data_IF_324806508651
#
_entry.id   IF_324806508651
#
_cell.length_a   1.000
_cell.length_b   1.000
_cell.length_c   1.000
_cell.angle_alpha   90.00
_cell.angle_beta   90.00
_cell.angle_gamma   90.00
#
_symmetry.space_group_name_H-M   'P 1'
#
loop_
_entity.id
_entity.type
_entity.pdbx_description
1 polymer ?
#
# COMPACT_ATOMS: atom_id res chain seq x y z
N UNK A 1 -24.44 44.45 10.07
CA UNK A 1 -23.64 43.21 10.63
C UNK A 1 -23.57 41.47 10.61
N UNK A 2 -22.36 40.96 9.88
CA UNK A 2 -22.58 39.39 10.49
C UNK A 2 -23.19 38.45 9.22
N UNK A 3 -23.16 38.62 8.34
CA UNK A 3 -23.01 37.15 7.04
C UNK A 3 -23.08 35.85 7.93
N UNK A 4 -24.09 35.11 7.25
CA UNK A 4 -24.49 34.02 7.14
C UNK A 4 -24.57 33.48 5.76
N UNK A 5 -23.58 33.16 5.62
CA UNK A 5 -23.43 32.08 4.04
C UNK A 5 -23.91 30.60 4.30
N UNK A 6 -25.05 30.27 3.61
CA UNK A 6 -25.21 28.97 3.60
C UNK A 6 -24.56 28.19 3.02
N UNK A 7 -23.81 27.46 3.70
CA UNK A 7 -22.69 26.63 3.03
C UNK A 7 -23.91 25.26 1.86
N UNK A 8 -23.70 26.05 0.93
CA UNK A 8 -24.71 25.00 0.00
C UNK A 8 -23.98 23.59 -0.18
N UNK A 9 -25.44 22.68 0.34
CA UNK A 9 -25.47 21.16 0.06
C UNK A 9 -25.55 21.04 -1.26
N UNK A 10 -24.36 20.68 -2.38
CA UNK A 10 -24.74 19.77 -3.43
C UNK A 10 -24.78 18.61 -2.52
N UNK A 11 -26.29 17.97 -2.81
CA UNK A 11 -27.22 16.89 -3.65
C UNK A 11 -27.07 17.08 -4.60
N UNK A 12 -25.98 16.54 -5.73
CA UNK A 12 -26.29 15.71 -7.21
C UNK A 12 -26.81 14.47 -6.95
N UNK A 13 -28.33 14.08 -6.98
CA UNK A 13 -28.35 12.55 -7.05
C UNK A 13 -27.92 12.66 -8.78
N UNK A 14 -27.30 11.18 -8.62
CA UNK A 14 -26.85 10.64 -9.75
C UNK A 14 -27.54 8.77 -9.41
N UNK A 15 -28.04 7.95 -10.60
CA UNK A 15 -29.05 7.23 -10.43
C UNK A 15 -28.36 6.11 -9.86
N UNK A 16 -29.12 5.55 -9.66
CA UNK A 16 -28.51 4.15 -8.44
C UNK A 16 -28.55 3.11 -9.86
N UNK A 17 -27.08 3.32 -10.21
CA UNK A 17 -26.56 1.80 -10.99
C UNK A 17 -25.81 1.37 -9.68
N UNK A 18 -26.26 -0.18 -8.98
CA UNK A 18 -25.60 -0.96 -8.09
C UNK A 18 -24.45 -1.16 -8.20
N UNK A 19 -23.51 -0.59 -9.42
CA UNK A 19 -21.89 -1.22 -9.37
C UNK A 19 -21.72 -1.25 -7.91
N UNK A 20 -20.85 -2.48 -7.21
CA UNK A 20 -20.01 -2.43 -5.81
C UNK A 20 -19.23 -1.45 -5.80
N UNK A 21 -19.37 -0.37 -5.24
CA UNK A 21 -18.79 1.27 -4.83
C UNK A 21 -17.51 0.16 -4.25
N UNK A 22 -16.62 0.43 -5.40
CA UNK A 22 -14.96 -0.49 -4.38
C UNK A 22 -14.68 1.29 -3.43
N UNK A 23 -14.76 0.57 -2.37
CA UNK A 23 -14.06 1.98 -1.43
C UNK A 23 -12.37 2.26 -1.51
N UNK A 24 -12.59 3.17 -2.01
CA UNK A 24 -11.04 3.71 -2.44
C UNK A 24 -10.81 4.96 -1.53
N UNK A 25 -9.55 4.61 -1.13
CA UNK A 25 -8.77 5.64 -0.21
C UNK A 25 -7.40 6.05 -1.18
N UNK A 26 -7.40 7.48 -0.98
CA UNK A 26 -6.28 8.16 -1.65
C UNK A 26 -5.55 9.12 -0.88
N UNK A 27 -4.17 9.13 -0.83
CA UNK A 27 -3.14 9.62 -0.04
C UNK A 27 -2.52 10.37 -0.68
N UNK A 28 -2.98 11.48 -1.19
CA UNK A 28 -2.11 12.48 -2.24
C UNK A 28 -1.34 13.39 -1.32
N UNK A 29 -0.08 13.75 -2.09
CA UNK A 29 0.79 14.32 -1.28
C UNK A 29 1.09 14.25 -0.14
N UNK A 30 1.80 12.78 0.37
CA UNK A 30 2.34 12.57 1.53
C UNK A 30 3.09 13.47 2.04
N UNK A 31 2.82 14.25 2.99
CA UNK A 31 4.07 15.04 3.33
C UNK A 31 4.35 13.55 5.06
N UNK A 32 5.48 12.79 4.22
CA UNK A 32 6.01 12.16 4.81
C UNK A 32 7.17 12.33 6.24
N UNK A 33 6.03 12.81 7.45
CA UNK A 33 7.03 13.73 8.48
C UNK A 33 8.42 13.59 8.73
N UNK A 34 8.83 14.70 8.22
CA UNK A 34 10.35 14.62 7.60
C UNK A 34 11.11 14.46 8.81
N UNK A 35 11.76 13.27 8.63
CA UNK A 35 12.61 13.15 9.66
C UNK A 35 14.17 13.77 8.63
N UNK A 36 14.53 15.42 9.42
CA UNK A 36 15.22 15.90 8.20
C UNK A 36 16.88 14.96 8.15
N UNK A 37 16.96 14.01 8.95
CA UNK A 37 18.16 13.58 9.01
C UNK A 37 18.77 12.95 7.33
N UNK A 38 17.53 12.25 6.85
CA UNK A 38 17.97 11.31 5.85
C UNK A 38 17.02 11.78 4.22
N UNK A 39 17.37 12.22 3.17
CA UNK A 39 16.94 12.20 2.24
C UNK A 39 15.86 11.27 1.54
N UNK A 40 14.52 11.55 1.02
CA UNK A 40 13.59 10.37 0.90
C UNK A 40 14.05 9.51 -0.40
N UNK A 41 14.38 8.44 -0.51
CA UNK A 41 15.54 7.49 -1.25
C UNK A 41 14.36 6.79 -2.34
N UNK A 42 13.02 6.41 -1.76
CA UNK A 42 11.98 5.72 -2.52
C UNK A 42 11.48 6.47 -3.00
N UNK A 43 11.08 7.71 -2.35
CA UNK A 43 10.42 9.18 -3.30
C UNK A 43 8.90 8.65 -3.25
N UNK A 44 8.05 8.06 -2.15
CA UNK A 44 6.25 7.57 -2.37
C UNK A 44 5.67 9.27 -2.12
N UNK A 45 5.36 9.17 -3.36
CA UNK A 45 4.32 10.19 -3.76
C UNK A 45 2.66 10.64 -3.19
N UNK A 46 2.36 8.82 -3.34
CA UNK A 46 1.07 8.95 -3.14
C UNK A 46 1.41 7.58 -3.26
N UNK A 47 -0.15 7.22 -2.04
CA UNK A 47 -0.84 5.82 -2.17
C UNK A 47 -2.42 5.37 -2.49
N UNK A 48 -2.54 5.11 -3.02
CA UNK A 48 -4.14 4.54 -3.74
C UNK A 48 -4.49 3.10 -3.39
N UNK A 49 -5.49 3.06 -2.66
CA UNK A 49 -5.87 1.67 -2.02
C UNK A 49 -7.42 1.48 -2.60
N UNK A 50 -7.63 0.50 -3.00
CA UNK A 50 -9.24 -0.15 -3.57
C UNK A 50 -9.17 -1.65 -2.78
N UNK A 51 -10.27 -1.45 -1.88
CA UNK A 51 -10.70 -2.38 -0.89
C UNK A 51 -11.87 -3.35 -1.80
N UNK A 52 -11.56 -4.20 -3.00
CA UNK A 52 -12.65 -4.58 -3.95
C UNK A 52 -13.42 -6.05 -3.05
N UNK A 53 -13.89 -6.51 -3.29
CA UNK A 53 -14.85 -7.72 -3.06
C UNK A 53 -13.83 -9.03 -3.43
N UNK A 54 -13.30 -9.30 -4.02
CA UNK A 54 -12.25 -10.30 -4.30
C UNK A 54 -10.99 -10.12 -4.07
N UNK A 55 -10.39 -8.51 -4.16
CA UNK A 55 -8.94 -8.78 -3.94
C UNK A 55 -8.86 -7.34 -3.11
N UNK A 56 -7.59 -6.72 -2.61
CA UNK A 56 -6.82 -5.42 -2.56
C UNK A 56 -5.96 -4.86 -3.42
N UNK A 57 -5.96 -3.92 -4.06
CA UNK A 57 -5.68 -3.09 -5.03
C UNK A 57 -4.72 -1.84 -4.43
N UNK A 58 -3.36 -1.82 -4.58
CA UNK A 58 -2.56 -0.49 -4.14
C UNK A 58 -1.89 -0.49 -5.23
N UNK A 59 -1.79 1.09 -5.74
CA UNK A 59 -1.02 1.38 -6.47
C UNK A 59 -0.45 3.12 -5.73
N UNK A 60 0.81 2.37 -5.72
CA UNK A 60 2.12 3.65 -5.19
C UNK A 60 2.35 4.34 -6.33
N UNK A 61 2.90 5.52 -6.31
CA UNK A 61 3.36 7.24 -6.77
C UNK A 61 5.01 6.76 -6.10
N UNK A 62 5.69 6.50 -7.19
CA UNK A 62 7.45 6.73 -7.29
C UNK A 62 7.86 7.34 -8.54
N UNK A 63 7.90 8.73 -8.38
CA UNK A 63 8.01 9.54 -10.00
C UNK A 63 9.80 9.64 -10.23
N UNK A 64 10.72 9.25 -9.21
CA UNK A 64 11.84 9.37 -9.02
C UNK A 64 12.52 8.21 -9.37
N UNK A 65 12.00 6.84 -8.65
CA UNK A 65 12.32 5.82 -8.22
C UNK A 65 12.84 4.35 -9.67
N UNK A 66 13.63 4.32 -10.45
CA UNK A 66 13.63 3.31 -11.13
C UNK A 66 13.88 2.09 -10.73
N UNK A 67 13.31 1.19 -11.08
CA UNK A 67 12.56 -0.36 -10.73
C UNK A 67 13.37 -1.10 -10.61
N UNK A 68 15.06 -1.01 -10.95
CA UNK A 68 16.40 -1.95 -10.84
C UNK A 68 16.67 -1.56 -9.41
N UNK A 69 16.30 0.01 -9.07
CA UNK A 69 16.80 0.37 -7.57
C UNK A 69 15.69 -0.31 -6.54
N UNK A 70 14.58 -0.90 -7.11
CA UNK A 70 13.78 -1.68 -6.27
C UNK A 70 14.27 -2.87 -5.60
N UNK A 71 14.14 -3.10 -4.40
CA UNK A 71 14.38 -4.36 -3.71
C UNK A 71 13.20 -5.04 -2.99
N UNK A 72 12.46 -4.01 -2.19
CA UNK A 72 11.58 -4.88 -1.96
C UNK A 72 10.46 -3.85 -1.55
N UNK A 73 8.97 -4.65 -1.92
CA UNK A 73 7.53 -3.40 -1.37
C UNK A 73 6.62 -4.53 -0.84
N UNK A 74 6.48 -3.24 0.28
CA UNK A 74 5.76 -4.13 1.26
C UNK A 74 4.21 -3.33 1.45
N UNK A 75 3.19 -4.27 1.49
CA UNK A 75 1.93 -3.38 1.49
C UNK A 75 1.47 -3.95 3.11
N UNK A 76 1.65 -3.33 4.04
CA UNK A 76 1.03 -3.82 5.45
C UNK A 76 -0.43 -3.50 5.63
N UNK A 77 -1.18 -4.39 6.38
CA UNK A 77 -2.57 -3.93 6.05
C UNK A 77 -3.32 -4.50 7.12
N UNK A 78 -3.69 -3.74 8.22
CA UNK A 78 -4.40 -3.54 9.50
C UNK A 78 -5.88 -3.76 8.96
N UNK A 79 -6.81 -4.83 9.71
CA UNK A 79 -8.26 -4.86 9.92
C UNK A 79 -9.01 -4.48 10.94
N UNK A 80 -10.00 -3.38 11.08
CA UNK A 80 -9.93 -2.94 12.32
C UNK A 80 -10.51 -3.61 13.56
N UNK A 81 -10.15 -3.65 14.69
CA UNK A 81 -10.42 -4.77 16.06
C UNK A 81 -9.66 -5.91 15.81
N UNK A 82 -8.84 -6.10 14.70
CA UNK A 82 -7.82 -6.99 14.83
C UNK A 82 -6.62 -6.95 15.46
N UNK A 83 -5.76 -8.12 15.96
CA UNK A 83 -4.74 -8.00 16.53
C UNK A 83 -3.62 -8.16 16.42
N UNK A 84 -3.77 -8.66 14.85
CA UNK A 84 -3.21 -9.26 13.21
C UNK A 84 -2.74 -8.21 12.72
N UNK A 85 -1.27 -8.01 12.04
CA UNK A 85 -1.05 -7.56 11.18
C UNK A 85 -0.88 -8.35 9.52
N UNK A 86 -1.44 -8.08 8.71
CA UNK A 86 -0.92 -8.65 7.01
C UNK A 86 -0.35 -7.64 6.52
N UNK A 87 1.29 -8.62 6.15
CA UNK A 87 1.77 -8.07 5.19
C UNK A 87 1.87 -8.77 3.97
N UNK A 88 2.40 -7.93 2.26
CA UNK A 88 2.38 -8.75 1.45
C UNK A 88 4.03 -8.03 0.87
N UNK A 89 4.87 -8.90 0.84
CA UNK A 89 6.04 -8.82 0.38
C UNK A 89 6.18 -9.00 -0.50
N UNK A 90 7.10 -8.02 -1.90
CA UNK A 90 7.44 -8.65 -3.08
C UNK A 90 8.58 -8.01 -3.01
N UNK A 91 9.79 -9.11 -3.61
CA UNK A 91 11.22 -9.05 -3.51
C UNK A 91 11.56 -8.67 -5.30
N UNK A 92 12.16 -7.77 -5.48
CA UNK A 92 12.85 -7.85 -6.58
C UNK A 92 14.76 -8.02 -6.58
N UNK A 93 14.97 -8.35 -8.05
CA UNK A 93 16.19 -8.68 -8.64
C UNK A 93 16.84 -7.11 -8.94
N UNK A 94 18.27 -7.44 -9.34
CA UNK A 94 19.09 -6.33 -10.17
C UNK A 94 18.24 -5.90 -11.37
N UNK A 95 17.64 -6.07 -12.02
CA UNK A 95 17.62 -6.35 -13.86
C UNK A 95 15.45 -5.45 -13.00
N UNK A 96 15.19 -5.36 -11.81
CA UNK A 96 13.83 -5.24 -10.99
C UNK A 96 12.64 -6.24 -11.44
N UNK A 97 13.07 -7.41 -11.47
CA UNK A 97 12.34 -8.42 -12.41
C UNK A 97 11.53 -9.24 -10.63
N UNK A 98 10.37 -9.46 -10.31
CA UNK A 98 9.64 -10.06 -9.30
C UNK A 98 10.74 -11.12 -8.90
N UNK A 99 11.33 -11.51 -7.72
CA UNK A 99 11.66 -12.96 -7.16
C UNK A 99 10.88 -13.68 -6.47
N UNK A 100 10.23 -12.69 -5.63
CA UNK A 100 9.56 -13.48 -4.87
C UNK A 100 8.07 -12.64 -3.90
N UNK A 101 7.21 -13.07 -3.49
CA UNK A 101 6.12 -12.57 -3.36
C UNK A 101 5.03 -13.66 -2.37
N UNK A 102 5.42 -13.38 -0.97
CA UNK A 102 4.72 -13.57 0.64
C UNK A 102 3.61 -12.63 1.21
N UNK A 103 2.39 -13.46 1.86
CA UNK A 103 1.77 -12.87 2.84
C UNK A 103 1.97 -13.42 4.14
N UNK A 104 2.06 -12.73 5.00
CA UNK A 104 2.30 -13.07 6.14
C UNK A 104 1.22 -12.39 7.19
N UNK A 105 0.72 -12.99 8.04
CA UNK A 105 -0.33 -12.75 9.42
C UNK A 105 0.89 -12.92 10.64
N UNK A 106 1.08 -11.66 11.36
CA UNK A 106 1.93 -11.16 12.31
C UNK A 106 1.00 -10.64 13.80
N UNK A 107 0.85 -11.23 14.65
CA UNK A 107 0.30 -10.27 15.68
C UNK A 107 0.94 -9.01 15.99
N UNK A 108 2.48 -8.84 15.98
CA UNK A 108 2.82 -7.76 16.23
C UNK A 108 4.01 -6.84 15.07
N UNK A 109 4.43 -6.23 14.85
CA UNK A 109 5.60 -5.30 14.20
C UNK A 109 6.64 -6.05 14.88
N UNK A 110 7.59 -6.97 14.43
CA UNK A 110 8.43 -7.84 14.70
C UNK A 110 9.18 -9.07 15.00
N UNK A 111 7.96 -9.57 15.56
CA UNK A 111 7.38 -11.62 15.26
C UNK A 111 7.54 -11.95 13.81
N UNK A 112 8.51 -12.87 14.03
CA UNK A 112 8.43 -13.97 13.26
C UNK A 112 7.27 -14.80 12.66
N UNK A 113 6.44 -14.97 11.88
CA UNK A 113 5.52 -15.11 11.28
C UNK A 113 5.58 -16.49 10.34
N UNK A 114 4.73 -17.76 10.33
CA UNK A 114 4.89 -18.63 9.25
C UNK A 114 4.10 -17.43 7.95
N UNK A 115 5.06 -17.16 6.93
CA UNK A 115 4.72 -16.27 5.41
C UNK A 115 4.23 -18.10 4.57
N UNK A 116 3.07 -17.21 3.84
CA UNK A 116 3.12 -17.91 2.64
C UNK A 116 3.11 -17.62 1.49
N UNK A 117 3.90 -18.38 0.08
CA UNK A 117 4.17 -17.59 -0.78
C UNK A 117 2.35 -17.89 -1.50
N UNK A 118 2.49 -16.59 -2.00
CA UNK A 118 1.33 -16.47 -3.00
C UNK A 118 1.83 -15.89 -4.58
N UNK A 119 1.80 -16.91 -5.44
CA UNK A 119 2.06 -16.60 -6.81
C UNK A 119 1.16 -15.84 -7.50
N UNK A 120 -0.36 -15.83 -6.72
CA UNK A 120 -1.29 -15.35 -7.45
C UNK A 120 -1.48 -13.65 -7.17
N UNK A 121 -0.41 -12.70 -6.13
CA UNK A 121 -0.13 -11.71 -5.84
C UNK A 121 0.37 -11.19 -7.60
N UNK A 122 -0.17 -9.86 -7.86
CA UNK A 122 -0.04 -9.58 -9.66
C UNK A 122 0.78 -8.01 -9.23
N UNK A 123 1.24 -8.01 -9.84
CA UNK A 123 3.13 -6.78 -9.45
C UNK A 123 2.66 -6.17 -11.55
N UNK A 124 2.41 -4.97 -11.03
CA UNK A 124 2.29 -4.25 -12.60
C UNK A 124 3.00 -2.59 -12.26
N UNK A 125 4.67 -2.39 -13.01
CA UNK A 125 5.17 -1.34 -13.22
C UNK A 125 4.94 -0.51 -14.03
N UNK A 126 4.82 0.41 -13.51
CA UNK A 126 5.09 1.63 -14.97
C UNK A 126 6.31 2.56 -14.56
N UNK A 127 6.70 3.99 -15.67
CA UNK A 127 6.97 4.57 -15.24
C UNK A 127 7.50 5.39 -14.15
N UNK A 128 6.23 5.34 -13.73
CA UNK A 128 5.89 6.14 -11.76
C UNK A 128 5.18 5.63 -11.58
N UNK A 129 4.43 3.88 -11.34
CA UNK A 129 3.87 3.65 -10.82
C UNK A 129 3.94 2.10 -10.15
N UNK A 130 3.98 1.92 -8.80
CA UNK A 130 3.72 0.26 -9.23
C UNK A 130 2.58 -0.05 -8.20
N UNK A 131 1.86 -0.88 -9.14
CA UNK A 131 0.48 -1.42 -8.81
C UNK A 131 0.44 -2.52 -8.28
N UNK A 132 -0.03 -3.37 -7.01
CA UNK A 132 0.27 -4.60 -6.59
C UNK A 132 -1.14 -5.27 -5.95
N UNK A 133 -1.95 -5.82 -6.98
CA UNK A 133 -3.17 -6.08 -6.54
C UNK A 133 -2.84 -8.02 -5.69
N UNK A 134 -3.48 -7.70 -4.70
CA UNK A 134 -3.94 -9.32 -3.53
C UNK A 134 -5.02 -9.67 -3.54
N UNK A 135 -4.96 -11.08 -4.56
CA UNK A 135 -6.03 -11.97 -4.16
C UNK A 135 -6.78 -12.29 -2.77
N UNK A 136 -7.88 -12.18 -2.34
CA UNK A 136 -8.10 -12.45 -0.68
C UNK A 136 -8.00 -13.72 -0.42
N UNK A 137 -7.89 -14.34 -1.34
CA UNK A 137 -7.43 -16.40 -1.59
C UNK A 137 -6.11 -16.16 -0.99
N UNK A 138 -4.90 -15.00 -0.99
CA UNK A 138 -3.33 -15.30 -0.77
C UNK A 138 -3.56 -14.70 0.82
N UNK A 139 -4.74 -14.75 1.60
CA UNK A 139 -4.28 -14.00 2.94
C UNK A 139 -4.98 -15.28 3.89
N UNK A 140 -3.87 -15.26 4.73
CA UNK A 140 -4.13 -17.08 5.66
C UNK A 140 -5.06 -16.40 6.61
N UNK A 141 -5.71 -17.80 7.52
CA UNK A 141 -6.86 -17.72 8.29
C UNK A 141 -7.07 -16.38 9.21
N UNK A 142 -7.59 -16.10 9.53
CA UNK A 142 -8.12 -14.98 10.19
C UNK A 142 -8.37 -13.35 9.44
N UNK A 143 -7.95 -13.37 7.94
CA UNK A 143 -8.17 -12.05 7.47
C UNK A 143 -9.61 -12.42 6.98
N UNK A 144 -10.15 -11.64 7.71
CA UNK A 144 -12.35 -11.53 7.97
C UNK A 144 -12.11 -10.46 6.67
N UNK A 145 -12.90 -11.07 5.12
CA UNK A 145 -13.31 -10.11 4.19
C UNK A 145 -14.10 -8.71 4.20
N UNK A 146 -15.29 -9.06 5.23
CA UNK A 146 -16.29 -7.89 5.44
C UNK A 146 -15.65 -6.88 6.57
N UNK A 147 -14.40 -7.25 7.35
CA UNK A 147 -13.75 -6.21 8.57
C UNK A 147 -12.97 -4.72 7.16
N UNK A 148 -13.22 -3.63 7.63
CA UNK A 148 -12.59 -2.43 7.00
C UNK A 148 -11.27 -2.75 7.15
N UNK A 149 -10.22 -1.98 6.41
CA UNK A 149 -8.84 -2.29 6.19
C UNK A 149 -8.40 -0.86 6.56
N UNK A 150 -7.34 -0.78 6.94
CA UNK A 150 -6.45 0.46 6.87
C UNK A 150 -5.13 -0.54 6.26
N UNK A 151 -4.50 0.64 5.27
CA UNK A 151 -3.27 0.11 3.82
C UNK A 151 -2.14 1.20 4.44
N UNK A 152 -1.06 1.08 4.14
CA UNK A 152 0.15 1.23 3.97
C UNK A 152 1.04 1.29 3.50
N UNK A 153 1.95 1.64 2.35
CA UNK A 153 3.17 0.64 2.04
C UNK A 153 4.00 0.95 2.44
N UNK A 154 5.50 0.36 2.03
CA UNK A 154 6.96 0.68 2.28
C UNK A 154 7.46 -0.21 1.15
N UNK A 155 8.35 0.98 0.67
CA UNK A 155 9.44 0.90 -0.34
C UNK A 155 10.62 0.84 -0.10
N UNK A 156 11.19 -0.52 -0.31
CA UNK A 156 13.23 -0.48 -0.11
C UNK A 156 13.74 -0.50 -0.84
N UNK A 157 14.62 0.40 -1.25
CA UNK A 157 15.61 0.93 -2.53
C UNK A 157 17.00 0.21 -2.03
N UNK A 158 17.51 0.08 -3.26
CA UNK A 158 19.27 -0.01 -2.96
C UNK A 158 19.61 1.04 -3.07
N UNK A 159 20.74 1.46 -2.22
CA UNK A 159 21.48 2.83 -2.18
C UNK A 159 22.18 2.99 -3.37
N UNK A 160 22.14 4.49 -4.18
CA UNK A 160 22.50 4.52 -5.14
C UNK A 160 24.84 4.64 -5.26
N UNK A 161 24.99 4.80 -4.25
CA UNK A 161 26.15 4.84 -4.13
C UNK A 161 27.06 3.18 -3.78
N UNK A 162 28.06 2.86 -4.53
CA UNK A 162 28.84 1.36 -4.56
C UNK A 162 29.27 1.33 -3.04
N UNK A 163 28.33 1.80 -1.96
CA UNK A 163 28.31 1.38 -0.66
C UNK A 163 27.97 -0.15 -0.38
N UNK A 164 28.42 -0.85 0.64
CA UNK A 164 27.82 -2.54 0.69
C UNK A 164 26.46 -2.40 0.67
N UNK A 165 25.85 -3.97 0.02
CA UNK A 165 24.43 -4.14 -0.38
C UNK A 165 23.86 -4.25 1.07
N UNK A 166 24.42 -3.93 2.15
CA UNK A 166 24.03 -3.68 3.38
C UNK A 166 23.02 -2.41 4.09
N UNK A 167 22.96 -1.69 2.63
CA UNK A 167 22.67 -0.21 3.04
C UNK A 167 21.56 -0.30 2.16
N UNK A 168 20.16 -0.56 3.27
CA UNK A 168 19.27 -0.32 2.63
C UNK A 168 17.98 0.73 3.19
N UNK A 169 17.63 1.49 2.06
CA UNK A 169 16.35 2.42 3.05
C UNK A 169 15.66 2.52 2.61
N UNK A 170 14.36 2.23 3.40
CA UNK A 170 13.19 2.02 3.35
C UNK A 170 12.15 3.08 3.87
N UNK A 171 11.30 3.55 2.68
CA UNK A 171 10.64 4.68 2.46
C UNK A 171 9.07 3.99 3.28
N UNK A 172 8.22 4.98 3.51
CA UNK A 172 6.74 4.53 4.42
C UNK A 172 5.79 5.30 4.17
N UNK A 173 4.72 5.59 4.07
CA UNK A 173 3.75 5.76 3.75
C UNK A 173 2.91 5.93 5.11
N UNK A 174 2.22 7.10 5.59
CA UNK A 174 1.29 7.05 6.72
C UNK A 174 -0.12 5.66 5.91
N UNK A 175 -0.60 5.13 7.56
CA UNK A 175 -1.89 4.42 6.80
C UNK A 175 -3.07 5.76 6.10
N UNK A 176 -3.87 4.39 5.27
CA UNK A 176 -4.80 5.28 5.30
C UNK A 176 -6.12 5.13 6.07
N UNK A 177 -7.20 5.92 5.55
CA UNK A 177 -8.23 5.67 6.74
C UNK A 177 -8.81 4.26 6.63
N UNK A 178 -9.82 3.88 7.33
CA UNK A 178 -10.35 2.85 7.13
C UNK A 178 -11.26 2.25 6.05
N UNK A 179 -11.36 1.50 5.03
CA UNK A 179 -11.56 1.10 3.94
C UNK A 179 -12.48 0.21 4.55
N UNK A 180 -13.73 0.23 4.05
CA UNK A 180 -14.58 -0.90 3.73
C UNK A 180 -14.78 -1.53 2.48
N UNK A 181 -15.08 -2.95 2.50
CA UNK A 181 -15.18 -3.51 1.11
C UNK A 181 -16.11 -2.95 0.34
N UNK A 182 -16.03 -2.39 -0.73
CA UNK A 182 -16.75 -2.39 -1.83
C UNK A 182 -17.63 -3.62 -2.57
#
# INVERSE_FOLDING_TARGET
MKTLVRAGIIVAGAALLSAPLSAVAETDNLDLGRDKAHPPYGDITGLRVDNAQHRVVATLRLPKVNQARLTETRLVMRQRNSPMTWRVYVSYDRKGDVTSKWVMATPEPGLPSPGKRCAKVRVGTTKHTLRTTVPRTCFPAGFAPKKPIKVRAQVTVRHPSPVPETFKWTDRTPYTTFLRRG
#
